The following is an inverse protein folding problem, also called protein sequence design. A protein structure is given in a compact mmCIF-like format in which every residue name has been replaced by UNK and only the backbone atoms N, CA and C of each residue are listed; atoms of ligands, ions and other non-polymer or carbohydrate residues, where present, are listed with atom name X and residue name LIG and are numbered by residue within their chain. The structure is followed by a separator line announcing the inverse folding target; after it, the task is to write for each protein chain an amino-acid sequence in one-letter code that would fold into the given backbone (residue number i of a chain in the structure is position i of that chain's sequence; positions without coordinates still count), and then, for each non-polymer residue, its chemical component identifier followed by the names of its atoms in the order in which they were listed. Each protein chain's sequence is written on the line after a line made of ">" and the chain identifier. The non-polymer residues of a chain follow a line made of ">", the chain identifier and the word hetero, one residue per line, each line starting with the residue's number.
data_IF_700657385009
#
_entry.id   IF_700657385009
#
_cell.length_a   1.000
_cell.length_b   1.000
_cell.length_c   1.000
_cell.angle_alpha   90.00
_cell.angle_beta   90.00
_cell.angle_gamma   90.00
#
_symmetry.space_group_name_H-M   'P 1'
#
loop_
_entity.id
_entity.type
_entity.pdbx_description
1 polymer ?
#
# COMPACT_ATOMS: atom_id res chain seq x y z
N UNK A 1 -15.48 -37.13 -6.00
CA UNK A 1 -16.36 -36.11 -5.17
C UNK A 1 -14.92 -34.64 -5.58
N UNK A 2 -15.92 -34.31 -6.07
CA UNK A 2 -15.53 -32.95 -6.81
C UNK A 2 -15.06 -32.01 -5.53
N UNK A 3 -14.54 -31.64 -4.85
CA UNK A 3 -14.23 -30.03 -4.43
C UNK A 3 -14.22 -28.77 -5.69
N UNK A 4 -15.22 -28.28 -5.84
CA UNK A 4 -15.08 -27.22 -6.42
C UNK A 4 -15.16 -25.81 -6.10
N UNK A 5 -13.62 -25.17 -6.33
CA UNK A 5 -13.66 -23.52 -6.22
C UNK A 5 -11.98 -23.54 -5.60
N UNK A 6 -11.10 -24.95 -5.78
CA UNK A 6 -9.25 -24.48 -5.37
C UNK A 6 -8.93 -24.08 -6.63
N UNK A 7 -8.00 -23.17 -6.87
CA UNK A 7 -7.91 -22.65 -8.12
C UNK A 7 -6.26 -23.61 -8.66
N UNK A 8 -5.84 -23.40 -9.45
CA UNK A 8 -4.61 -24.25 -10.31
C UNK A 8 -3.45 -24.18 -9.47
N UNK A 9 -2.67 -24.43 -8.44
CA UNK A 9 -1.40 -24.55 -7.43
C UNK A 9 -0.09 -23.77 -8.73
N UNK A 10 0.47 -22.45 -8.66
CA UNK A 10 1.30 -21.82 -9.95
C UNK A 10 2.50 -23.06 -9.57
N UNK A 11 3.04 -23.37 -10.71
CA UNK A 11 4.37 -24.23 -10.92
C UNK A 11 5.58 -23.04 -10.03
N UNK A 12 5.41 -22.09 -10.25
CA UNK A 12 6.28 -20.90 -9.51
C UNK A 12 5.47 -19.81 -8.66
N UNK A 13 5.47 -19.47 -7.41
CA UNK A 13 5.12 -18.78 -6.34
C UNK A 13 5.49 -17.76 -6.81
N UNK A 14 5.00 -16.46 -6.53
CA UNK A 14 5.27 -15.14 -6.73
C UNK A 14 4.53 -14.78 -4.90
N UNK A 15 5.50 -14.59 -4.22
CA UNK A 15 4.39 -14.31 -3.03
C UNK A 15 3.84 -12.82 -3.19
N UNK A 16 2.60 -12.42 -2.77
CA UNK A 16 2.25 -11.14 -2.70
C UNK A 16 2.43 -10.51 -2.01
N UNK A 17 2.39 -9.06 -1.89
CA UNK A 17 2.54 -8.13 -1.03
C UNK A 17 1.07 -8.58 0.01
N UNK A 18 1.19 -8.51 1.37
CA UNK A 18 0.32 -8.65 2.01
C UNK A 18 -0.22 -6.90 2.52
N UNK A 19 -1.49 -7.12 2.47
CA UNK A 19 -2.25 -6.21 3.36
C UNK A 19 -2.78 -6.15 4.35
N UNK A 20 -2.77 -5.08 5.21
CA UNK A 20 -3.59 -4.93 6.45
C UNK A 20 -4.19 -3.71 6.61
N UNK A 21 -5.14 -3.62 7.87
CA UNK A 21 -6.45 -2.65 7.67
C UNK A 21 -5.56 -1.31 7.39
N UNK A 22 -4.39 -1.03 7.65
CA UNK A 22 -3.74 -0.05 7.71
C UNK A 22 -3.25 0.72 5.99
N UNK A 23 -2.67 -0.21 5.43
CA UNK A 23 -2.70 -0.26 3.75
C UNK A 23 -3.63 -0.18 3.19
N UNK A 24 -4.80 -0.81 3.28
CA UNK A 24 -5.84 -0.99 2.80
C UNK A 24 -6.51 0.42 2.87
N UNK A 25 -6.75 1.43 4.50
CA UNK A 25 -7.50 2.06 4.48
C UNK A 25 -6.30 3.56 3.82
N UNK A 26 -5.29 3.19 3.57
CA UNK A 26 -4.66 4.13 2.66
C UNK A 26 -4.87 4.51 1.17
N UNK A 27 -5.52 3.16 0.86
CA UNK A 27 -5.78 3.02 -0.95
C UNK A 27 -7.35 3.09 -0.65
N UNK A 28 -8.57 2.93 0.42
CA UNK A 28 -9.90 2.97 0.14
C UNK A 28 -10.10 5.10 0.37
N UNK A 29 -9.37 5.50 1.33
CA UNK A 29 -9.20 6.89 1.46
C UNK A 29 -8.24 7.70 0.76
N UNK A 30 -7.82 6.87 -0.54
CA UNK A 30 -7.46 8.00 -1.37
C UNK A 30 -6.33 8.49 -1.03
N UNK A 31 -5.64 8.00 -0.15
CA UNK A 31 -4.38 8.65 0.53
C UNK A 31 -2.98 8.64 -0.16
N UNK A 32 -3.00 7.56 -0.98
CA UNK A 32 -1.68 7.39 -1.67
C UNK A 32 -2.09 7.94 -3.56
N UNK A 33 -3.31 8.22 -3.24
CA UNK A 33 -3.45 8.75 -4.61
C UNK A 33 -3.52 10.53 -5.00
N UNK A 34 -4.28 10.96 -3.43
CA UNK A 34 -3.54 12.41 -3.43
C UNK A 34 -2.39 12.83 -3.02
N UNK A 35 -1.19 11.46 -2.75
CA UNK A 35 0.14 11.86 -2.61
C UNK A 35 0.37 11.69 -3.94
N UNK A 36 0.34 10.86 -5.07
CA UNK A 36 0.59 10.84 -6.34
C UNK A 36 0.42 11.93 -7.00
N UNK A 37 -0.74 12.71 -6.69
CA UNK A 37 -1.37 13.75 -7.10
C UNK A 37 -0.34 15.24 -7.07
N UNK A 38 0.40 15.01 -5.16
CA UNK A 38 0.95 15.80 -4.78
C UNK A 38 2.10 16.52 -5.40
N UNK A 39 2.70 14.70 -5.71
CA UNK A 39 3.76 14.64 -6.44
C UNK A 39 3.85 14.87 -7.82
N UNK A 40 2.87 14.83 -8.62
CA UNK A 40 2.66 15.39 -9.93
C UNK A 40 3.02 17.23 -9.51
N UNK A 41 2.48 17.51 -9.17
CA UNK A 41 2.99 18.94 -8.97
C UNK A 41 3.77 19.49 -8.73
N UNK A 42 4.84 18.96 -7.85
CA UNK A 42 6.26 19.21 -7.47
C UNK A 42 7.30 18.21 -8.00
N UNK A 43 6.75 17.48 -8.84
CA UNK A 43 8.09 17.12 -9.80
C UNK A 43 8.09 16.69 -11.20
N UNK A 44 8.83 17.04 -12.27
CA UNK A 44 8.80 16.63 -13.46
C UNK A 44 9.56 15.18 -14.00
N UNK A 45 8.18 14.41 -14.76
CA UNK A 45 8.69 13.19 -14.91
C UNK A 45 8.07 13.12 -16.54
N UNK A 46 9.37 13.01 -17.57
CA UNK A 46 8.88 13.39 -18.81
C UNK A 46 8.61 11.94 -19.62
N UNK A 47 8.99 10.71 -19.01
CA UNK A 47 8.99 9.63 -19.48
C UNK A 47 8.46 8.02 -18.57
N UNK A 48 8.05 7.63 -18.72
CA UNK A 48 8.07 6.13 -17.66
C UNK A 48 9.46 5.88 -17.51
N UNK A 49 10.56 5.64 -18.52
CA UNK A 49 11.93 5.21 -17.73
C UNK A 49 12.53 5.93 -17.39
N UNK A 50 12.13 7.21 -17.57
CA UNK A 50 12.78 8.07 -16.54
C UNK A 50 12.29 8.08 -15.09
N UNK A 51 11.37 7.91 -14.33
CA UNK A 51 10.97 7.58 -13.51
C UNK A 51 11.49 6.87 -12.40
N UNK A 52 11.36 7.24 -11.23
CA UNK A 52 12.52 6.85 -10.49
C UNK A 52 11.78 7.49 -8.98
N UNK A 53 11.80 6.53 -8.08
CA UNK A 53 10.87 7.09 -6.98
C UNK A 53 12.13 6.49 -5.63
N UNK A 54 12.53 7.42 -5.07
CA UNK A 54 13.98 7.79 -3.99
C UNK A 54 13.53 7.24 -2.62
N UNK A 55 14.30 7.07 -1.97
CA UNK A 55 13.88 7.06 -0.06
C UNK A 55 13.68 8.45 0.09
N UNK A 56 13.90 9.46 -0.63
CA UNK A 56 13.44 10.46 -0.01
C UNK A 56 12.36 10.79 -0.65
N UNK A 57 11.56 10.46 -1.14
CA UNK A 57 10.37 10.61 -1.88
C UNK A 57 9.31 9.53 -1.18
N UNK A 58 10.26 8.59 -0.62
CA UNK A 58 9.67 7.87 0.67
C UNK A 58 8.91 8.38 1.77
N UNK A 59 10.05 9.44 2.56
CA UNK A 59 9.98 10.48 3.67
C UNK A 59 9.04 11.32 3.64
N UNK A 60 8.77 12.13 2.46
CA UNK A 60 7.95 13.14 2.23
C UNK A 60 6.21 12.29 2.09
N UNK A 61 6.44 11.26 1.74
CA UNK A 61 4.97 10.22 1.80
C UNK A 61 4.73 10.00 2.94
N UNK A 62 5.65 9.49 4.35
CA UNK A 62 5.54 9.42 5.31
C UNK A 62 4.94 10.83 5.92
N UNK A 63 5.67 12.27 5.55
CA UNK A 63 5.50 13.34 6.37
C UNK A 63 3.51 14.10 5.43
N UNK A 64 3.67 13.29 4.23
CA UNK A 64 1.78 13.98 3.62
C UNK A 64 1.07 12.96 4.62
N UNK A 65 1.53 12.08 4.84
CA UNK A 65 -0.11 10.47 5.89
C UNK A 65 0.18 11.14 7.17
N UNK A 66 1.36 11.66 7.78
CA UNK A 66 1.38 12.58 8.98
C UNK A 66 0.61 13.67 9.11
N UNK A 67 1.09 14.67 8.21
CA UNK A 67 -0.32 15.87 7.80
C UNK A 67 -1.53 15.37 7.74
N UNK A 68 -2.22 14.41 7.07
CA UNK A 68 -3.44 14.11 6.61
C UNK A 68 -3.91 12.62 7.70
N UNK A 69 -3.23 12.98 8.93
CA UNK A 69 -3.20 11.56 9.76
C UNK A 69 -5.09 11.51 10.10
N UNK A 70 -5.75 13.06 10.18
CA UNK A 70 -6.88 12.89 10.59
C UNK A 70 -8.23 12.87 9.53
N UNK A 71 -7.37 12.51 8.16
CA UNK A 71 -8.23 13.05 6.69
C UNK A 71 -8.36 10.99 6.70
N UNK A 72 -7.50 9.90 7.02
CA UNK A 72 -7.80 8.71 6.95
C UNK A 72 -7.92 8.09 8.62
N UNK A 73 -8.79 6.93 8.82
CA UNK A 73 -9.06 6.40 9.83
C UNK A 73 -9.05 4.55 9.39
N UNK A 74 -8.20 4.35 10.34
CA UNK A 74 -8.45 2.18 10.64
C UNK A 74 -9.85 2.47 11.29
N UNK A 75 -10.44 1.09 11.10
CA UNK A 75 -11.74 0.74 11.62
C UNK A 75 -11.44 0.92 13.15
N UNK A 76 -10.43 0.71 13.57
CA UNK A 76 -10.07 0.54 15.33
C UNK A 76 -10.69 2.61 15.58
N UNK A 77 -9.64 3.13 14.69
CA UNK A 77 -9.97 4.78 15.27
C UNK A 77 -11.46 5.06 14.98
N UNK A 78 -11.99 4.40 13.98
CA UNK A 78 -13.34 5.03 13.72
C UNK A 78 -14.22 4.60 14.87
N UNK A 79 -13.96 3.76 15.45
CA UNK A 79 -14.69 2.99 16.21
C UNK A 79 -14.13 4.01 17.78
N UNK A 80 -12.88 4.12 17.93
CA UNK A 80 -12.28 4.96 19.04
C UNK A 80 -13.31 6.61 18.81
N UNK A 81 -13.15 6.96 17.71
CA UNK A 81 -13.80 8.63 17.84
C UNK A 81 -15.23 8.42 17.65
N UNK A 82 -16.14 6.53 17.55
CA UNK A 82 -17.44 7.01 17.66
C UNK A 82 -17.74 6.86 19.40
N UNK A 83 -16.70 6.47 20.33
CA UNK A 83 -17.27 6.42 21.67
C UNK A 83 -16.74 7.99 22.28
N UNK A 84 -15.56 8.84 21.72
CA UNK A 84 -15.65 10.04 21.62
C UNK A 84 -16.91 11.16 21.80
N UNK A 85 -17.47 10.51 20.22
CA UNK A 85 -18.59 11.18 20.22
C UNK A 85 -20.16 10.59 20.89
N UNK A 86 -20.03 9.83 21.95
CA UNK A 86 -20.93 9.23 22.64
C UNK A 86 -21.51 10.56 24.07
N UNK A 87 -22.59 10.51 24.04
CA UNK A 87 -22.90 11.76 25.24
C UNK A 87 -22.63 11.16 26.24
N UNK A 88 -22.36 10.48 27.00
CA UNK A 88 -22.01 9.63 28.16
C UNK A 88 -20.38 9.38 27.87
N UNK A 89 -19.49 9.76 27.06
CA UNK A 89 -18.41 9.89 27.03
C UNK A 89 -18.07 10.93 28.07
N UNK A 90 -18.64 12.74 27.70
CA UNK A 90 -18.77 13.19 28.40
C UNK A 90 -18.58 13.40 30.29
N UNK A 91 -19.43 12.23 30.89
CA UNK A 91 -19.95 11.59 32.20
C UNK A 91 -18.81 10.94 32.74
N UNK A 92 -17.94 10.68 32.29
CA UNK A 92 -17.04 9.97 32.55
C UNK A 92 -15.76 10.81 33.23
N UNK A 93 -15.21 9.86 33.67
CA UNK A 93 -14.20 10.38 34.74
C UNK A 93 -12.69 11.44 34.09
N UNK A 94 -12.15 12.38 34.93
CA UNK A 94 -10.93 12.69 33.72
C UNK A 94 -9.96 11.63 33.97
N UNK A 95 -10.03 10.61 34.82
CA UNK A 95 -8.76 9.33 34.29
C UNK A 95 -8.82 8.98 33.26
N UNK A 96 -10.15 7.97 32.82
CA UNK A 96 -10.84 7.53 31.79
C UNK A 96 -10.05 8.33 30.49
N UNK A 97 -10.92 9.99 30.75
CA UNK A 97 -10.70 10.21 29.36
C UNK A 97 -9.02 10.54 28.81
N UNK A 98 -7.90 10.21 29.94
CA UNK A 98 -6.74 10.12 30.03
C UNK A 98 -6.47 9.19 29.40
N UNK A 99 -6.95 8.00 29.84
CA UNK A 99 -6.34 6.79 29.28
C UNK A 99 -6.73 6.43 27.56
N UNK A 100 -8.20 7.36 27.55
CA UNK A 100 -8.59 7.17 26.03
C UNK A 100 -7.51 7.78 25.25
N UNK A 101 -7.33 8.71 25.53
CA UNK A 101 -6.15 9.72 24.64
C UNK A 101 -4.90 9.02 24.58
N UNK A 102 -4.56 8.78 25.75
CA UNK A 102 -3.13 7.89 25.96
C UNK A 102 -3.23 6.52 24.96
N UNK A 103 -4.46 5.86 24.57
CA UNK A 103 -4.42 4.55 24.05
C UNK A 103 -4.86 5.09 22.28
N UNK A 104 -5.61 5.97 22.11
CA UNK A 104 -4.83 6.91 20.81
C UNK A 104 -4.23 7.67 20.19
N UNK A 105 -2.96 7.81 21.21
CA UNK A 105 -1.65 8.11 20.54
C UNK A 105 -0.61 7.03 20.52
N UNK A 106 -1.08 5.84 21.71
CA UNK A 106 -0.33 4.69 21.25
C UNK A 106 -0.68 3.67 19.95
N UNK A 107 -1.60 4.29 19.36
CA UNK A 107 -2.49 3.67 18.34
C UNK A 107 -1.53 4.75 16.97
N UNK A 108 -1.79 5.82 17.01
CA UNK A 108 -0.92 6.71 15.92
C UNK A 108 0.71 6.54 15.92
N UNK A 109 0.96 6.33 17.04
CA UNK A 109 2.52 5.57 16.78
C UNK A 109 2.80 4.01 15.81
N UNK A 110 1.75 3.53 16.66
CA UNK A 110 1.68 1.97 15.69
C UNK A 110 1.61 2.23 14.20
N UNK A 111 0.58 3.18 13.73
CA UNK A 111 0.78 3.73 12.28
C UNK A 111 2.16 3.72 11.59
N UNK A 112 2.98 4.34 12.73
CA UNK A 112 4.14 4.59 12.31
C UNK A 112 5.27 3.99 12.16
N UNK A 113 5.00 2.86 12.66
CA UNK A 113 5.69 1.11 12.91
C UNK A 113 5.18 0.63 11.59
N UNK A 114 3.94 0.64 11.27
CA UNK A 114 3.33 -0.26 10.03
C UNK A 114 3.76 0.41 8.45
N UNK A 115 4.27 1.55 8.68
CA UNK A 115 4.86 2.35 7.55
C UNK A 115 5.72 1.54 6.85
N UNK A 116 6.85 1.30 8.21
CA UNK A 116 8.12 0.55 8.03
C UNK A 116 7.97 -0.55 6.88
N UNK A 117 7.35 -1.10 8.08
CA UNK A 117 7.11 -2.83 7.85
C UNK A 117 6.39 -2.94 6.53
N UNK A 118 5.81 -2.10 6.16
CA UNK A 118 4.84 -2.51 4.84
C UNK A 118 5.77 -1.46 3.48
N UNK A 119 6.69 -0.72 3.87
CA UNK A 119 7.31 0.17 2.92
C UNK A 119 7.14 -0.26 1.39
N UNK A 120 7.71 -1.51 1.62
CA UNK A 120 7.85 -2.08 -0.35
C UNK A 120 6.56 -1.88 -0.85
N UNK A 121 5.40 -2.52 0.30
CA UNK A 121 4.49 -2.26 -1.04
C UNK A 121 3.54 -1.12 -1.04
N UNK A 122 3.79 -0.27 -0.19
CA UNK A 122 3.22 1.02 -0.11
C UNK A 122 3.77 2.13 -1.62
N UNK A 123 5.36 1.66 -1.22
CA UNK A 123 5.96 2.37 -2.65
C UNK A 123 5.62 1.67 -3.77
N UNK A 124 5.57 0.24 -4.08
CA UNK A 124 4.48 -0.34 -4.96
C UNK A 124 3.90 0.51 -5.33
N UNK A 125 2.34 0.77 -4.78
CA UNK A 125 1.36 1.10 -4.57
C UNK A 125 1.25 2.85 -4.68
N UNK A 126 2.52 3.48 -4.31
CA UNK A 126 2.59 4.89 -4.75
C UNK A 126 3.06 4.77 -5.99
N UNK A 127 4.09 4.03 -6.43
CA UNK A 127 4.53 3.78 -8.06
C UNK A 127 3.70 4.00 -9.19
N UNK A 128 2.54 3.32 -8.88
CA UNK A 128 1.88 2.48 -9.88
C UNK A 128 0.35 3.87 -9.66
N UNK A 129 0.27 4.81 -8.58
CA UNK A 129 -0.74 5.76 -8.75
C UNK A 129 0.36 6.87 -9.65
N UNK A 130 1.49 7.23 -8.79
CA UNK A 130 2.37 8.29 -10.16
C UNK A 130 2.63 8.24 -11.29
N UNK A 131 2.72 6.46 -11.53
CA UNK A 131 2.64 6.56 -13.02
C UNK A 131 1.86 6.75 -13.78
N UNK A 132 0.41 6.51 -13.17
CA UNK A 132 -0.95 6.36 -14.04
C UNK A 132 -1.24 7.97 -13.85
N UNK A 133 -0.79 8.85 -13.13
CA UNK A 133 -0.86 10.39 -12.64
C UNK A 133 -0.09 10.99 -14.12
N UNK A 134 1.01 10.54 -14.65
CA UNK A 134 1.51 10.86 -15.40
C UNK A 134 1.58 10.71 -16.77
N UNK A 135 1.14 9.28 -17.33
CA UNK A 135 1.50 8.38 -18.27
C UNK A 135 0.13 7.28 -18.48
N UNK A 136 -1.04 7.40 -17.61
CA UNK A 136 -2.08 6.82 -17.64
C UNK A 136 -1.95 5.46 -17.45
N UNK A 137 -2.96 4.53 -17.62
CA UNK A 137 -2.71 2.97 -17.96
C UNK A 137 -1.53 2.15 -18.15
N UNK A 138 -1.86 2.82 -19.48
CA UNK A 138 -0.49 2.76 -20.86
C UNK A 138 0.48 2.44 -20.39
N UNK A 139 1.22 3.50 -19.87
CA UNK A 139 2.39 3.75 -19.06
C UNK A 139 2.49 2.96 -18.12
N UNK A 140 1.86 2.86 -17.12
CA UNK A 140 1.62 1.72 -16.05
C UNK A 140 1.88 0.29 -16.50
N UNK A 141 1.26 -0.31 -17.32
CA UNK A 141 1.52 -1.53 -18.11
C UNK A 141 3.26 -1.30 -18.65
N UNK A 142 3.61 -0.41 -19.63
CA UNK A 142 5.00 0.09 -19.69
C UNK A 142 5.81 -0.26 -18.82
N UNK A 143 5.74 0.13 -17.76
CA UNK A 143 6.73 -0.25 -16.59
C UNK A 143 6.70 -0.97 -16.13
N UNK A 144 5.52 -1.97 -16.34
CA UNK A 144 5.06 -3.61 -15.24
C UNK A 144 6.20 -4.05 -15.83
N UNK A 145 6.37 -4.27 -17.75
CA UNK A 145 6.82 -5.09 -18.27
C UNK A 145 8.29 -5.12 -17.57
N UNK A 146 8.69 -4.49 -17.09
CA UNK A 146 10.28 -4.35 -16.46
C UNK A 146 10.41 -4.41 -14.90
N UNK A 147 9.56 -3.94 -14.30
CA UNK A 147 9.52 -4.16 -12.84
C UNK A 147 8.50 -5.02 -12.18
N UNK A 148 7.31 -5.71 -12.40
CA UNK A 148 6.61 -6.42 -12.25
C UNK A 148 7.18 -7.64 -12.30
N UNK A 149 7.31 -8.17 -10.65
CA UNK A 149 8.13 -9.73 -10.11
C UNK A 149 7.57 -11.23 -11.15
N UNK A 150 5.94 -10.83 -11.31
CA UNK A 150 5.46 -12.26 -12.20
C UNK A 150 5.75 -11.88 -13.52
N UNK A 151 6.07 -11.05 -14.41
CA UNK A 151 5.97 -10.58 -15.68
C UNK A 151 8.08 -10.83 -15.84
N UNK A 152 8.72 -10.56 -14.62
CA UNK A 152 10.37 -10.65 -14.76
C UNK A 152 10.35 -12.32 -15.04
N UNK A 153 9.80 -12.73 -14.05
CA UNK A 153 9.95 -14.04 -13.50
C UNK A 153 9.42 -15.27 -14.57
N UNK A 154 8.31 -14.49 -15.39
CA UNK A 154 7.70 -14.99 -17.11
C UNK A 154 8.80 -15.47 -17.66
N UNK A 155 9.54 -13.77 -18.37
CA UNK A 155 10.17 -13.78 -19.26
C UNK A 155 11.32 -14.57 -18.91
N UNK A 156 12.07 -15.07 -17.84
CA UNK A 156 13.11 -15.69 -17.40
C UNK A 156 13.09 -17.14 -17.44
N UNK A 157 11.38 -17.39 -17.31
CA UNK A 157 11.49 -18.59 -17.50
C UNK A 157 11.48 -19.32 -18.58
N UNK A 158 11.06 -18.32 -19.92
CA UNK A 158 10.40 -18.73 -21.14
C UNK A 158 11.95 -18.58 -22.07
N UNK A 159 12.98 -17.67 -21.61
CA UNK A 159 14.20 -17.88 -21.69
C UNK A 159 15.05 -19.10 -21.65
N UNK A 160 14.55 -19.56 -20.55
CA UNK A 160 15.50 -20.98 -20.26
C UNK A 160 14.89 -22.31 -20.62
N UNK A 161 15.43 -22.68 -21.90
CA UNK A 161 14.54 -23.83 -22.46
C UNK A 161 14.61 -25.45 -21.19
N UNK A 162 15.46 -25.14 -20.22
CA UNK A 162 15.71 -26.58 -19.47
C UNK A 162 14.89 -25.80 -18.40
N UNK A 163 14.84 -25.11 -17.68
CA UNK A 163 13.77 -24.44 -16.78
C UNK A 163 12.14 -24.87 -16.73
N UNK A 164 11.73 -24.34 -18.32
CA UNK A 164 10.65 -24.25 -18.93
C UNK A 164 10.33 -26.02 -18.99
N UNK A 165 11.19 -26.49 -19.95
CA UNK A 165 10.93 -28.24 -19.88
C UNK A 165 10.77 -28.99 -18.99
N UNK A 166 11.41 -28.64 -17.75
CA UNK A 166 11.22 -29.03 -16.08
C UNK A 166 9.78 -29.00 -15.87
N UNK A 167 9.14 -27.86 -16.30
CA UNK A 167 8.07 -27.48 -15.76
C UNK A 167 6.63 -27.88 -16.55
N UNK A 168 7.05 -28.44 -17.72
CA UNK A 168 5.78 -28.79 -18.47
C UNK A 168 6.09 -30.31 -18.76
N UNK A 169 6.83 -31.01 -17.73
CA UNK A 169 7.06 -32.29 -17.48
C UNK A 169 6.04 -32.81 -16.19
N UNK A 170 4.88 -32.16 -15.73
CA UNK A 170 4.13 -32.01 -14.66
C UNK A 170 2.95 -33.08 -15.45
#
# INVERSE_FOLDING_TARGET
>A
KVYDGGGIVPDIEITPFKYNDFTRALSEQQIIFDYATQYHYNHTVNSVNGFSFTDNDYEDFKRFVAKNDLAYNTSIEKTLRSVEKDTDFEALSNTIKQDYETLLRSIRREKTTILYAYKNKIIKDGKDEIIKRYFYREGLYDYNITHDEAIITSVNVLADNQKYNSILKH
#
